data_IF_976179551772
#
_entry.id   IF_976179551772
#
_cell.length_a   1.000
_cell.length_b   1.000
_cell.length_c   1.000
_cell.angle_alpha   90.00
_cell.angle_beta   90.00
_cell.angle_gamma   90.00
#
_symmetry.space_group_name_H-M   'P 1'
#
loop_
_entity.id
_entity.type
_entity.pdbx_description
1 polymer ?
#
# COMPACT_ATOMS: atom_id res chain seq x y z
N UNK A 1 39.12 35.68 -10.80
CA UNK A 1 37.49 35.36 -11.23
C UNK A 1 37.14 34.27 -11.59
N UNK A 2 37.47 34.33 -13.05
CA UNK A 2 36.78 33.40 -14.26
C UNK A 2 36.97 32.13 -13.94
N UNK A 3 38.59 31.72 -13.36
CA UNK A 3 38.62 30.26 -12.86
C UNK A 3 37.76 29.43 -12.07
N UNK A 4 37.60 30.12 -11.00
CA UNK A 4 36.75 30.30 -9.74
C UNK A 4 35.52 29.71 -10.09
N UNK A 5 35.32 30.90 -10.81
CA UNK A 5 34.17 30.13 -11.26
C UNK A 5 33.68 28.92 -12.15
N UNK A 6 34.63 28.71 -13.39
CA UNK A 6 34.68 27.81 -13.88
C UNK A 6 34.77 26.43 -12.76
N UNK A 7 36.00 26.23 -12.27
CA UNK A 7 35.62 25.38 -11.32
C UNK A 7 34.31 25.49 -10.28
N UNK A 8 33.48 26.12 -9.97
CA UNK A 8 32.28 26.17 -9.42
C UNK A 8 31.31 25.44 -9.79
N UNK A 9 31.02 25.58 -11.44
CA UNK A 9 30.53 25.46 -12.48
C UNK A 9 30.55 24.27 -12.25
N UNK A 10 31.66 23.83 -12.67
CA UNK A 10 31.81 21.86 -12.85
C UNK A 10 31.42 21.35 -11.30
N UNK A 11 31.89 21.78 -10.50
CA UNK A 11 31.39 21.18 -9.01
C UNK A 11 29.70 20.75 -8.61
N UNK A 12 29.27 22.33 -9.57
CA UNK A 12 27.61 22.08 -9.45
C UNK A 12 26.97 20.95 -10.73
N UNK A 13 28.16 20.82 -11.70
CA UNK A 13 27.21 20.26 -12.47
C UNK A 13 27.63 18.86 -11.75
N UNK A 14 28.89 18.36 -11.17
CA UNK A 14 28.99 17.02 -10.74
C UNK A 14 28.07 15.91 -9.63
N UNK A 15 27.37 17.31 -8.93
CA UNK A 15 26.53 17.26 -7.72
C UNK A 15 24.98 17.28 -8.35
N UNK A 16 24.78 17.86 -9.53
CA UNK A 16 24.03 17.44 -10.08
C UNK A 16 23.28 15.84 -10.51
N UNK A 17 24.47 15.46 -11.16
CA UNK A 17 24.87 14.43 -11.95
C UNK A 17 24.64 13.35 -10.83
N UNK A 18 25.59 13.13 -9.85
CA UNK A 18 25.31 12.49 -9.01
C UNK A 18 23.70 12.19 -8.03
N UNK A 19 22.84 13.59 -8.04
CA UNK A 19 21.69 13.36 -7.36
C UNK A 19 21.14 12.85 -8.25
N UNK A 20 20.87 12.90 -9.68
CA UNK A 20 20.15 12.35 -10.63
C UNK A 20 20.32 11.16 -10.61
N UNK A 21 21.29 10.43 -10.52
CA UNK A 21 21.75 8.97 -10.34
C UNK A 21 20.94 8.25 -9.23
N UNK A 22 21.65 9.01 -8.03
CA UNK A 22 21.18 8.43 -6.95
C UNK A 22 19.56 8.58 -6.78
N UNK A 23 18.81 9.38 -7.20
CA UNK A 23 17.24 9.41 -7.65
C UNK A 23 17.28 8.36 -8.66
N UNK A 24 17.56 8.18 -9.72
CA UNK A 24 17.26 6.95 -10.46
C UNK A 24 17.20 5.73 -9.81
N UNK A 25 18.47 5.52 -8.88
CA UNK A 25 18.61 4.45 -8.60
C UNK A 25 17.74 4.29 -7.19
N UNK A 26 17.24 5.18 -6.53
CA UNK A 26 16.36 5.01 -5.68
C UNK A 26 14.74 4.77 -6.29
N UNK A 27 14.45 5.33 -7.58
CA UNK A 27 13.04 4.89 -8.04
C UNK A 27 12.87 3.54 -8.83
N UNK A 28 14.39 3.07 -9.28
CA UNK A 28 14.38 1.76 -9.49
C UNK A 28 14.04 1.10 -8.56
N UNK A 29 14.53 0.94 -6.99
CA UNK A 29 14.55 0.15 -6.31
C UNK A 29 13.15 0.33 -5.59
N UNK A 30 12.33 1.11 -5.95
CA UNK A 30 10.56 1.34 -5.74
C UNK A 30 9.83 -0.40 -6.49
N UNK A 31 10.09 -0.21 -8.08
CA UNK A 31 9.25 -1.03 -8.55
C UNK A 31 10.47 -2.56 -8.65
N UNK A 32 11.60 -2.74 -7.69
CA UNK A 32 12.20 -3.70 -8.16
C UNK A 32 11.44 -5.44 -7.14
N UNK A 33 11.64 -6.12 -7.86
CA UNK A 33 10.99 -7.85 -7.31
C UNK A 33 12.46 -8.24 -6.81
N UNK A 34 12.12 -8.59 -5.42
CA UNK A 34 13.04 -10.01 -5.21
C UNK A 34 13.22 -11.19 -5.80
N UNK A 35 14.59 -11.78 -5.73
CA UNK A 35 14.14 -12.84 -6.57
C UNK A 35 14.12 -14.21 -5.93
N UNK A 36 14.27 -13.55 -4.41
CA UNK A 36 14.14 -14.90 -3.63
C UNK A 36 12.57 -14.65 -2.70
N UNK A 37 12.09 -16.09 -2.47
CA UNK A 37 11.05 -15.73 -1.84
C UNK A 37 11.50 -16.43 -0.31
N UNK A 38 11.21 -15.62 1.01
CA UNK A 38 11.73 -15.53 2.69
C UNK A 38 11.17 -16.89 2.33
N UNK A 39 12.40 -17.98 3.28
CA UNK A 39 11.59 -19.44 3.48
C UNK A 39 10.73 -19.01 4.69
N UNK A 40 9.99 -19.93 5.12
CA UNK A 40 9.52 -20.24 6.37
C UNK A 40 9.28 -21.45 6.49
N UNK A 41 10.08 -22.14 8.09
CA UNK A 41 10.09 -23.89 7.77
C UNK A 41 9.04 -24.69 8.40
N UNK A 42 7.98 -23.14 9.59
CA UNK A 42 6.92 -24.09 10.51
C UNK A 42 5.87 -23.68 9.88
N UNK A 43 4.30 -24.21 10.32
CA UNK A 43 3.41 -23.98 9.53
C UNK A 43 2.47 -22.84 10.07
N UNK A 44 3.11 -22.29 11.66
CA UNK A 44 2.17 -21.89 12.63
C UNK A 44 2.98 -20.27 12.41
N UNK A 45 4.32 -20.44 11.89
CA UNK A 45 4.98 -18.83 12.10
C UNK A 45 4.58 -17.94 10.78
N UNK A 46 4.05 -16.72 11.19
CA UNK A 46 3.40 -15.96 9.87
C UNK A 46 4.43 -15.21 9.12
N UNK A 47 4.49 -15.35 7.84
CA UNK A 47 4.64 -14.70 7.07
C UNK A 47 4.03 -13.40 7.01
N UNK A 48 5.40 -12.31 7.43
CA UNK A 48 4.89 -11.03 7.61
C UNK A 48 5.19 -10.35 5.87
N UNK A 49 5.81 -10.97 5.35
CA UNK A 49 5.27 -10.52 4.10
C UNK A 49 4.41 -10.81 3.24
N UNK A 50 3.96 -11.99 3.65
CA UNK A 50 2.07 -12.11 3.47
C UNK A 50 1.35 -11.43 4.29
N UNK A 51 1.46 -11.48 5.79
CA UNK A 51 0.79 -10.60 6.41
C UNK A 51 0.97 -9.15 7.19
N UNK A 52 -0.10 -8.17 7.41
CA UNK A 52 0.29 -6.98 7.85
C UNK A 52 0.02 -7.36 9.16
N UNK A 53 0.14 -6.76 10.60
CA UNK A 53 -0.26 -6.10 12.08
C UNK A 53 -1.26 -4.63 11.71
N UNK A 54 -2.56 -4.64 12.02
CA UNK A 54 -3.41 -4.10 11.84
C UNK A 54 -3.75 -4.22 13.47
N UNK A 55 -4.07 -2.11 14.06
CA UNK A 55 -4.43 -2.13 15.05
C UNK A 55 -3.86 -2.32 16.87
N UNK A 56 -2.36 -2.56 16.20
CA UNK A 56 -1.39 -2.29 17.56
C UNK A 56 -0.99 -3.89 17.78
N UNK A 57 -0.38 -3.62 19.08
CA UNK A 57 -0.04 -5.11 19.94
C UNK A 57 -0.93 -4.74 21.10
N UNK A 58 -1.55 -5.53 21.71
CA UNK A 58 -1.95 -5.61 22.75
C UNK A 58 -1.36 -6.31 24.22
N UNK A 59 -0.81 -5.93 25.10
CA UNK A 59 -0.07 -6.99 25.91
C UNK A 59 -1.00 -7.71 26.97
N UNK A 60 -1.05 -8.46 27.26
CA UNK A 60 -2.30 -9.67 27.94
C UNK A 60 -1.60 -9.72 29.12
N UNK A 61 -1.60 -9.31 30.43
CA UNK A 61 -0.94 -10.20 31.71
C UNK A 61 -1.90 -9.82 32.81
N UNK A 62 -1.55 -11.18 32.93
CA UNK A 62 -2.85 -11.33 34.29
C UNK A 62 -1.81 -11.18 35.24
N UNK A 63 -2.10 -10.54 36.49
CA UNK A 63 -1.88 -10.22 37.72
C UNK A 63 -2.49 -10.97 38.89
N UNK A 64 -1.44 -10.94 39.93
CA UNK A 64 -1.86 -11.54 41.46
C UNK A 64 -2.60 -10.36 41.94
N UNK A 65 -3.94 -10.94 42.67
CA UNK A 65 -4.35 -10.03 43.47
C UNK A 65 -3.37 -10.05 45.06
N UNK A 66 -2.99 -8.71 45.66
CA UNK A 66 -2.10 -8.60 46.46
C UNK A 66 -2.76 -9.38 47.77
N UNK A 67 -1.94 -10.21 48.87
CA UNK A 67 -2.57 -10.58 49.74
C UNK A 67 -3.75 -9.41 50.47
N UNK A 68 -4.87 -10.29 51.02
CA UNK A 68 -6.24 -9.52 51.50
C UNK A 68 -5.95 -9.71 52.69
N UNK A 69 -6.54 -8.63 53.55
CA UNK A 69 -7.12 -8.61 54.92
C UNK A 69 -7.56 -10.27 55.31
N UNK A 70 -7.10 -10.51 56.19
CA UNK A 70 -7.81 -11.65 56.93
C UNK A 70 -7.65 -11.73 58.48
N UNK A 71 -9.20 -11.99 59.17
CA UNK A 71 -9.16 -12.08 60.58
C UNK A 71 -9.14 -13.30 61.20
N UNK A 72 -7.46 -13.29 61.80
CA UNK A 72 -6.73 -14.24 62.58
C UNK A 72 -6.89 -13.98 64.19
N UNK A 73 -7.98 -14.90 65.28
CA UNK A 73 -7.42 -15.15 66.73
C UNK A 73 -8.27 -13.50 66.66
N UNK A 74 -9.13 -12.43 66.21
CA UNK A 74 -10.00 -10.98 66.63
C UNK A 74 -8.55 -10.10 66.33
N UNK A 75 -7.58 -10.75 65.51
CA UNK A 75 -6.97 -9.46 64.07
C UNK A 75 -6.95 -9.22 63.19
N UNK A 76 -7.25 -8.19 62.59
CA UNK A 76 -7.12 -8.27 61.12
C UNK A 76 -5.43 -8.12 60.40
N UNK A 77 -5.52 -9.05 59.93
CA UNK A 77 -3.54 -9.49 59.44
C UNK A 77 -3.72 -9.26 57.88
N UNK A 78 -2.81 -8.20 57.27
CA UNK A 78 -2.33 -8.59 55.89
C UNK A 78 -0.84 -8.68 55.70
N UNK A 79 -0.40 -9.62 54.45
CA UNK A 79 0.60 -9.82 54.64
C UNK A 79 1.21 -8.41 53.77
N UNK A 80 2.13 -7.81 53.47
CA UNK A 80 2.84 -6.85 52.95
C UNK A 80 3.70 -7.42 52.22
N UNK A 81 3.52 -7.32 50.64
CA UNK A 81 4.63 -7.89 49.85
C UNK A 81 6.25 -6.94 50.06
N UNK A 82 7.64 -7.70 49.84
CA UNK A 82 8.34 -6.42 49.56
C UNK A 82 8.35 -6.05 48.02
N UNK A 83 7.70 -6.39 47.29
CA UNK A 83 7.48 -6.67 45.41
C UNK A 83 6.22 -6.23 44.90
N UNK A 84 6.17 -5.13 44.21
CA UNK A 84 4.69 -4.55 43.95
C UNK A 84 3.86 -5.53 43.56
N UNK A 85 2.94 -4.80 42.15
CA UNK A 85 2.07 -5.94 41.65
C UNK A 85 2.69 -7.59 41.07
N UNK A 86 2.66 -8.62 41.22
CA UNK A 86 3.16 -9.80 40.36
C UNK A 86 2.47 -10.46 39.37
N UNK A 87 2.90 -10.10 38.37
CA UNK A 87 2.35 -10.86 37.61
C UNK A 87 2.54 -12.77 37.78
N UNK A 88 0.91 -12.84 37.72
CA UNK A 88 0.36 -14.78 36.93
C UNK A 88 0.51 -15.35 36.06
N UNK A 89 1.44 -16.34 35.68
CA UNK A 89 1.85 -17.47 34.79
C UNK A 89 0.78 -17.93 34.66
N UNK A 90 -0.01 -17.91 33.46
CA UNK A 90 -0.49 -19.29 32.90
C UNK A 90 -0.27 -19.78 31.77
N UNK A 91 -0.62 -21.04 31.89
CA UNK A 91 -0.60 -21.54 33.05
C UNK A 91 0.24 -21.99 33.87
N UNK A 92 0.19 -22.03 34.99
CA UNK A 92 1.25 -22.23 36.65
C UNK A 92 2.28 -23.28 36.19
N UNK A 93 3.80 -22.70 36.19
CA UNK A 93 4.48 -23.59 35.93
C UNK A 93 4.63 -24.90 36.82
N UNK A 94 4.52 -24.72 37.79
CA UNK A 94 4.70 -26.22 39.06
C UNK A 94 3.17 -26.84 38.84
N UNK A 95 3.01 -27.56 38.19
CA UNK A 95 1.59 -29.01 37.69
C UNK A 95 1.76 -29.96 38.69
N UNK A 96 3.07 -30.17 39.66
CA UNK A 96 2.88 -31.35 40.13
C UNK A 96 1.61 -32.04 40.97
N UNK A 97 0.29 -31.42 41.31
CA UNK A 97 -0.95 -31.41 42.07
C UNK A 97 -1.86 -31.67 40.55
N UNK A 98 -2.01 -31.45 39.85
CA UNK A 98 -3.36 -31.47 38.96
C UNK A 98 -3.14 -32.57 37.37
N UNK A 99 -3.51 -34.05 38.05
CA UNK A 99 -3.50 -35.12 37.26
C UNK A 99 -4.82 -35.54 36.59
N UNK A 100 -5.51 -33.67 35.78
CA UNK A 100 -6.96 -34.06 35.33
C UNK A 100 -6.70 -33.39 33.89
N UNK A 101 -7.01 -34.03 32.69
CA UNK A 101 -7.36 -33.51 31.90
C UNK A 101 -8.40 -32.15 31.67
N UNK A 102 -8.04 -31.00 31.33
CA UNK A 102 -8.09 -29.21 31.40
C UNK A 102 -8.31 -29.14 32.57
N UNK A 103 -7.24 -29.09 33.50
CA UNK A 103 -6.74 -28.24 34.75
C UNK A 103 -6.41 -26.98 34.30
N UNK A 104 -6.17 -26.74 33.17
CA UNK A 104 -6.00 -25.05 32.91
C UNK A 104 -6.77 -24.66 31.35
N UNK A 105 -7.90 -24.44 31.45
CA UNK A 105 -9.30 -24.29 30.05
C UNK A 105 -8.22 -23.30 29.59
N UNK A 106 -8.43 -22.94 28.43
CA UNK A 106 -8.47 -20.97 27.27
C UNK A 106 -9.04 -20.32 27.98
N UNK A 107 -8.13 -19.11 27.71
CA UNK A 107 -8.93 -17.78 28.42
C UNK A 107 -9.24 -17.43 27.48
N UNK A 108 -11.30 -16.91 27.41
CA UNK A 108 -11.75 -16.03 26.52
C UNK A 108 -11.44 -14.84 26.75
N UNK A 109 -10.60 -13.75 25.87
CA UNK A 109 -10.27 -12.65 25.69
C UNK A 109 -11.24 -12.24 24.45
N UNK A 110 -11.84 -10.57 24.70
CA UNK A 110 -12.39 -9.96 23.82
C UNK A 110 -12.09 -8.40 23.75
N UNK A 111 -11.42 -8.36 22.51
CA UNK A 111 -10.65 -6.77 22.20
C UNK A 111 -11.68 -6.05 20.71
N UNK A 112 -11.85 -4.67 21.44
CA UNK A 112 -12.36 -3.95 21.18
C UNK A 112 -11.12 -3.21 19.99
N UNK A 113 -11.41 -3.57 18.14
CA UNK A 113 -10.42 -3.40 17.16
C UNK A 113 -10.76 -1.52 17.35
N UNK A 114 -9.17 -1.08 17.23
CA UNK A 114 -9.64 0.21 17.02
C UNK A 114 -9.93 1.03 15.67
N UNK A 115 -10.31 2.35 16.08
CA UNK A 115 -11.42 2.65 14.77
C UNK A 115 -10.93 3.02 13.58
N UNK A 116 -9.14 3.35 13.42
CA UNK A 116 -8.89 3.67 12.10
C UNK A 116 -8.72 2.40 11.40
N UNK A 117 -9.11 1.08 11.79
CA UNK A 117 -8.56 -0.09 11.24
C UNK A 117 -9.60 -0.03 10.75
N UNK A 118 -9.75 -1.21 9.49
CA UNK A 118 -10.35 -1.46 8.22
C UNK A 118 -9.80 -2.97 8.26
N UNK A 119 -10.96 -3.67 8.36
CA UNK A 119 -10.37 -4.96 7.91
C UNK A 119 -11.64 -5.35 7.04
N UNK A 120 -11.33 -6.20 5.79
CA UNK A 120 -11.94 -6.44 4.70
C UNK A 120 -12.77 -7.89 4.81
N UNK A 121 -11.32 -8.84 5.68
CA UNK A 121 -12.23 -10.17 5.52
C UNK A 121 -12.15 -10.18 7.50
N UNK A 122 -12.55 -11.44 8.09
CA UNK A 122 -11.99 -11.72 9.24
C UNK A 122 -10.83 -11.51 9.58
N UNK A 123 -10.38 -10.68 10.79
CA UNK A 123 -8.82 -10.82 11.01
C UNK A 123 -8.77 -11.49 11.85
N UNK A 124 -7.21 -12.21 11.79
CA UNK A 124 -6.82 -13.26 11.99
C UNK A 124 -6.07 -12.98 13.50
N UNK A 125 -6.42 -13.58 14.36
CA UNK A 125 -5.51 -13.51 16.07
C UNK A 125 -4.00 -13.89 15.59
N UNK A 126 -2.95 -13.71 16.07
CA UNK A 126 -1.85 -14.21 16.28
C UNK A 126 -1.07 -13.61 17.87
N UNK A 127 0.13 -14.92 18.02
CA UNK A 127 0.69 -14.11 19.62
C UNK A 127 2.06 -13.80 19.22
N UNK A 128 2.74 -13.49 19.87
CA UNK A 128 4.28 -13.10 19.88
C UNK A 128 4.98 -14.20 20.83
N UNK A 129 5.66 -14.94 19.93
CA UNK A 129 6.83 -16.09 20.28
C UNK A 129 8.06 -15.12 20.65
N UNK A 130 8.63 -15.15 21.97
CA UNK A 130 9.48 -14.40 22.77
C UNK A 130 11.18 -15.32 22.15
N UNK A 131 10.80 -16.95 21.89
CA UNK A 131 12.01 -17.33 22.05
C UNK A 131 12.46 -17.27 20.62
N UNK A 132 11.55 -17.59 19.34
CA UNK A 132 11.76 -17.67 17.68
C UNK A 132 11.84 -16.75 17.76
N UNK A 133 10.86 -15.02 18.53
CA UNK A 133 11.24 -13.99 17.97
C UNK A 133 9.84 -13.21 16.79
N UNK A 134 9.09 -14.60 16.87
CA UNK A 134 8.10 -14.27 15.70
C UNK A 134 6.84 -14.31 15.63
N UNK A 135 5.55 -14.19 14.97
CA UNK A 135 3.98 -13.91 15.52
C UNK A 135 3.69 -15.82 14.90
N UNK A 136 2.75 -16.04 15.15
CA UNK A 136 2.55 -17.61 15.80
C UNK A 136 1.03 -17.68 15.48
N UNK A 137 0.30 -18.26 14.98
CA UNK A 137 -1.11 -18.83 14.82
C UNK A 137 -1.72 -19.73 16.01
N UNK A 138 -0.41 -20.69 16.36
CA UNK A 138 -0.90 -21.88 17.51
C UNK A 138 -1.54 -21.19 18.39
N UNK A 139 -1.75 -21.71 19.68
CA UNK A 139 -2.89 -21.59 20.69
C UNK A 139 -3.66 -20.29 21.37
N UNK A 140 -4.06 -20.44 20.10
CA UNK A 140 -5.67 -19.30 19.43
C UNK A 140 -6.60 -20.53 19.43
N UNK A 141 -7.72 -20.34 19.67
CA UNK A 141 -8.89 -20.92 19.50
C UNK A 141 -9.97 -20.33 19.40
N UNK A 142 -11.02 -20.34 18.68
CA UNK A 142 -12.60 -20.27 19.10
C UNK A 142 -12.76 -18.13 18.18
N UNK A 143 -12.07 -18.05 17.57
CA UNK A 143 -11.93 -16.65 16.81
C UNK A 143 -12.85 -16.11 16.34
N UNK A 144 -13.68 -15.17 16.49
CA UNK A 144 -15.54 -14.57 16.64
C UNK A 144 -15.12 -12.87 15.78
N UNK A 145 -15.35 -12.59 15.00
CA UNK A 145 -15.03 -11.19 14.85
C UNK A 145 -17.08 -10.71 14.58
N UNK A 146 -17.15 -9.17 15.15
CA UNK A 146 -18.49 -9.47 15.19
C UNK A 146 -18.29 -7.57 14.65
N UNK A 147 -18.08 -7.87 13.10
CA UNK A 147 -17.93 -6.22 12.47
C UNK A 147 -18.51 -5.26 12.86
N UNK A 148 -20.08 -5.14 13.06
CA UNK A 148 -20.96 -4.11 13.56
C UNK A 148 -20.61 -3.35 15.33
N UNK A 149 -19.90 -4.24 15.87
CA UNK A 149 -19.68 -4.24 17.02
C UNK A 149 -18.02 -3.34 17.28
N UNK A 150 -17.16 -4.20 16.42
CA UNK A 150 -15.40 -4.02 16.12
C UNK A 150 -15.51 -4.98 17.22
N UNK A 151 -15.54 -6.03 17.80
CA UNK A 151 -15.22 -6.76 18.50
C UNK A 151 -15.12 -8.20 18.19
N UNK A 152 -13.57 -8.13 18.35
CA UNK A 152 -13.45 -9.57 18.19
C UNK A 152 -13.02 -10.45 19.31
N UNK A 153 -13.89 -11.57 19.66
CA UNK A 153 -12.99 -12.60 20.48
C UNK A 153 -12.50 -13.52 20.09
N UNK A 154 -11.65 -14.15 20.90
CA UNK A 154 -10.47 -15.78 20.53
C UNK A 154 -10.46 -16.04 22.42
N UNK A 155 -10.24 -17.53 22.08
CA UNK A 155 -9.67 -18.27 23.34
C UNK A 155 -8.07 -18.37 23.29
N UNK A 156 -7.27 -18.25 24.26
CA UNK A 156 -5.70 -18.08 24.43
C UNK A 156 -5.56 -19.27 25.72
N UNK A 157 -4.19 -20.36 24.91
CA UNK A 157 -3.55 -20.63 25.61
C UNK A 157 -2.48 -20.81 26.89
N UNK A 158 -2.06 -19.64 26.61
CA UNK A 158 -0.93 -18.68 27.03
C UNK A 158 -1.04 -17.22 27.01
N UNK A 159 -0.34 -16.36 27.95
CA UNK A 159 -0.88 -15.53 27.94
C UNK A 159 0.46 -14.47 27.11
N UNK A 160 0.74 -13.50 26.87
CA UNK A 160 1.35 -12.69 25.29
C UNK A 160 1.04 -11.58 24.85
N UNK A 161 1.91 -10.79 24.14
CA UNK A 161 1.82 -9.51 22.69
C UNK A 161 0.55 -10.67 21.68
N UNK A 162 -0.02 -10.05 21.84
CA UNK A 162 -0.98 -10.15 20.84
C UNK A 162 -1.22 -9.25 19.71
N UNK A 163 -1.21 -9.54 18.45
CA UNK A 163 -1.68 -8.86 17.70
C UNK A 163 -2.80 -9.43 16.43
N UNK A 164 -3.57 -8.64 15.90
CA UNK A 164 -4.59 -8.64 14.63
C UNK A 164 -3.66 -8.15 13.47
N UNK A 165 -4.14 -9.40 12.44
CA UNK A 165 -3.36 -9.17 11.19
C UNK A 165 -4.34 -9.27 10.25
N UNK A 166 -3.87 -9.01 8.69
CA UNK A 166 -4.59 -9.32 7.34
C UNK A 166 -4.02 -9.63 6.41
N UNK A 167 -4.48 -10.29 5.47
CA UNK A 167 -3.15 -10.33 4.30
C UNK A 167 -3.29 -8.71 3.80
N UNK A 168 -2.12 -8.74 3.76
CA UNK A 168 -1.35 -6.93 3.07
C UNK A 168 -1.45 -7.07 1.62
N UNK A 169 -2.18 -8.10 0.71
CA UNK A 169 -1.95 -7.84 -0.81
C UNK A 169 -4.23 -8.08 -1.17
N UNK A 170 -4.71 -8.01 0.28
CA UNK A 170 -6.16 -7.91 -0.30
C UNK A 170 -6.86 -7.23 -1.32
N UNK A 171 -6.28 -6.31 -1.37
CA UNK A 171 -6.31 -4.95 -2.36
C UNK A 171 -5.57 -5.11 -3.72
N UNK A 172 -4.71 -6.08 -3.62
CA UNK A 172 -4.00 -6.21 -4.86
C UNK A 172 -4.55 -7.82 -5.76
N UNK A 173 -4.74 -7.63 -7.11
CA UNK A 173 -4.62 -7.46 -8.23
C UNK A 173 -5.51 -5.96 -7.91
N UNK A 174 -5.40 -4.97 -8.47
CA UNK A 174 -6.33 -3.79 -8.81
C UNK A 174 -7.22 -4.26 -10.29
N UNK A 175 -8.42 -4.14 -9.74
CA UNK A 175 -9.54 -4.02 -10.81
C UNK A 175 -9.43 -2.98 -12.07
N UNK A 176 -8.81 -1.85 -11.71
CA UNK A 176 -9.01 -0.38 -12.42
C UNK A 176 -8.13 0.49 -11.88
N UNK A 177 -7.98 1.21 -12.52
CA UNK A 177 -7.24 2.95 -12.04
C UNK A 177 -7.51 3.91 -13.08
N UNK A 178 -7.34 5.28 -12.39
CA UNK A 178 -7.65 6.59 -13.94
C UNK A 178 -7.13 7.50 -13.02
N UNK A 179 -6.05 7.88 -13.35
CA UNK A 179 -5.44 9.05 -13.40
C UNK A 179 -5.75 10.46 -13.66
N UNK A 180 -6.25 11.34 -13.25
CA UNK A 180 -7.36 12.26 -13.87
C UNK A 180 -6.65 14.15 -13.20
N UNK A 181 -6.38 14.87 -14.61
CA UNK A 181 -5.59 16.43 -14.20
C UNK A 181 -7.18 16.77 -13.20
N UNK A 182 -7.02 17.76 -12.07
CA UNK A 182 -8.44 18.48 -11.81
C UNK A 182 -7.90 19.74 -11.79
N UNK A 183 -6.55 20.21 -11.95
CA UNK A 183 -5.58 21.52 -11.96
C UNK A 183 -4.45 21.17 -12.37
N UNK A 184 -3.45 22.43 -12.88
CA UNK A 184 -2.66 22.42 -13.44
C UNK A 184 -1.36 21.38 -12.04
N UNK A 185 -1.45 22.09 -11.33
CA UNK A 185 -0.58 20.99 -9.83
C UNK A 185 -1.14 20.11 -8.88
N UNK A 186 -2.78 19.96 -9.65
CA UNK A 186 -3.69 18.70 -8.69
C UNK A 186 -4.23 18.14 -9.32
N UNK A 187 -3.93 16.46 -9.20
CA UNK A 187 -4.80 15.09 -9.73
C UNK A 187 -5.59 14.44 -8.74
N UNK A 188 -6.23 13.54 -9.16
CA UNK A 188 -6.90 12.66 -8.90
C UNK A 188 -6.37 11.11 -8.83
N UNK A 189 -5.96 10.65 -8.32
CA UNK A 189 -6.04 8.91 -8.23
C UNK A 189 -6.68 8.34 -8.06
N UNK A 190 -7.82 8.02 -8.77
CA UNK A 190 -8.82 6.54 -8.34
C UNK A 190 -8.29 5.10 -8.80
N UNK A 191 -8.28 4.09 -7.86
CA UNK A 191 -7.74 2.86 -7.72
C UNK A 191 -9.15 1.91 -7.24
N UNK A 192 -9.36 1.04 -7.87
CA UNK A 192 -11.12 0.05 -7.41
C UNK A 192 -10.12 -1.08 -7.62
N UNK A 193 -10.05 -1.42 -6.08
CA UNK A 193 -9.95 -2.64 -5.88
C UNK A 193 -11.13 -4.12 -5.95
N UNK A 194 -10.74 -5.45 -5.55
CA UNK A 194 -11.86 -5.82 -5.14
C UNK A 194 -13.05 -5.49 -4.05
N UNK A 195 -12.36 -5.21 -3.03
CA UNK A 195 -13.53 -4.70 -1.98
C UNK A 195 -13.30 -3.00 -1.93
N UNK A 196 -12.31 -2.16 -2.42
CA UNK A 196 -12.68 -0.65 -2.33
C UNK A 196 -12.62 -0.19 -3.54
N UNK A 197 -12.79 1.31 -3.44
CA UNK A 197 -12.51 2.13 -4.37
C UNK A 197 -11.75 3.17 -3.43
N UNK A 198 -10.86 3.63 -3.74
CA UNK A 198 -9.82 4.74 -3.17
C UNK A 198 -9.50 5.68 -4.13
N UNK A 199 -9.75 6.98 -3.98
CA UNK A 199 -9.72 8.16 -4.26
C UNK A 199 -8.29 9.23 -3.49
N UNK A 200 -7.42 9.09 -4.34
CA UNK A 200 -6.35 9.99 -3.83
C UNK A 200 -6.14 11.53 -4.72
N UNK A 201 -6.61 12.05 -4.08
CA UNK A 201 -6.30 13.74 -4.53
C UNK A 201 -4.67 13.62 -3.99
N UNK A 202 -3.89 14.08 -5.26
CA UNK A 202 -1.93 14.67 -5.14
C UNK A 202 -1.68 16.28 -5.66
N UNK A 203 -1.73 16.87 -4.49
CA UNK A 203 -1.35 18.32 -5.01
C UNK A 203 0.10 19.17 -4.48
N UNK A 204 0.54 19.60 -5.44
CA UNK A 204 1.84 19.89 -5.24
C UNK A 204 2.99 18.46 -4.37
N UNK A 205 3.28 19.12 -3.60
CA UNK A 205 4.46 18.11 -2.59
C UNK A 205 3.19 17.19 -1.45
N UNK A 206 2.01 17.39 -1.83
CA UNK A 206 1.27 16.29 -0.98
C UNK A 206 0.34 15.62 -1.76
N UNK A 207 -0.13 14.30 -0.50
CA UNK A 207 -1.71 13.83 -1.17
C UNK A 207 -2.47 13.38 -0.26
N UNK A 208 -3.79 13.68 0.05
CA UNK A 208 -4.70 13.59 0.97
C UNK A 208 -5.85 12.17 0.22
N UNK A 209 -6.30 11.39 1.35
CA UNK A 209 -7.24 10.55 0.81
C UNK A 209 -8.84 11.27 0.88
N UNK A 210 -9.20 11.30 -0.55
CA UNK A 210 -10.57 12.18 -0.34
C UNK A 210 -11.75 11.58 -0.81
N UNK A 211 -11.54 10.15 -0.67
CA UNK A 211 -12.93 9.39 -0.46
C UNK A 211 -12.67 7.49 -0.16
N UNK A 212 -12.85 7.01 0.72
CA UNK A 212 -12.66 5.71 0.34
C UNK A 212 -14.69 4.85 0.13
N UNK A 213 -15.07 3.75 -0.53
CA UNK A 213 -15.94 3.44 -0.65
C UNK A 213 -15.45 1.79 -0.73
N UNK A 214 -16.16 1.11 0.23
CA UNK A 214 -16.25 -0.26 0.67
C UNK A 214 -17.52 -0.69 0.12
N UNK A 215 -16.99 -1.86 -0.59
CA UNK A 215 -18.16 -2.38 -1.42
C UNK A 215 -19.66 -1.69 -1.93
N UNK A 216 -19.31 -0.29 -2.54
CA UNK A 216 -20.27 0.38 -2.76
C UNK A 216 -21.34 1.40 -2.08
N UNK A 217 -20.23 1.66 -0.87
CA UNK A 217 -20.93 2.15 0.15
C UNK A 217 -19.89 3.32 0.92
N UNK A 218 -19.83 4.19 1.56
CA UNK A 218 -19.02 5.60 1.65
C UNK A 218 -18.74 5.37 2.73
N UNK A 219 -17.58 5.23 3.01
CA UNK A 219 -16.82 5.04 4.28
C UNK A 219 -16.11 5.98 4.81
N UNK A 220 -16.63 6.72 6.03
CA UNK A 220 -15.88 8.18 6.73
C UNK A 220 -14.16 7.15 7.13
N UNK A 221 -13.47 7.30 6.65
CA UNK A 221 -12.06 7.27 7.19
C UNK A 221 -11.84 8.53 8.06
N UNK A 222 -11.10 8.35 9.08
CA UNK A 222 -10.28 9.63 10.04
C UNK A 222 -9.34 10.16 8.86
N UNK A 223 -8.87 9.59 8.08
CA UNK A 223 -7.91 9.95 6.93
C UNK A 223 -8.05 10.65 5.97
N UNK A 224 -9.61 11.02 6.17
CA UNK A 224 -10.18 11.87 4.61
C UNK A 224 -9.91 13.10 5.01
N UNK A 225 -9.59 13.78 3.85
CA UNK A 225 -9.34 14.85 3.92
C UNK A 225 -8.14 15.46 4.76
N UNK A 226 -7.14 14.58 5.35
CA UNK A 226 -6.15 14.93 5.82
C UNK A 226 -4.85 15.30 4.53
N UNK A 227 -4.11 16.34 4.32
CA UNK A 227 -2.88 16.35 3.68
C UNK A 227 -1.77 16.02 4.26
N UNK A 228 -0.83 14.74 3.68
CA UNK A 228 0.48 14.66 3.96
C UNK A 228 1.30 14.46 2.74
N UNK A 229 2.85 14.26 3.25
CA UNK A 229 3.92 14.36 2.71
C UNK A 229 3.18 12.56 1.91
N UNK A 230 3.94 11.90 0.37
CA UNK A 230 4.12 10.93 -0.12
C UNK A 230 3.95 9.85 1.37
N UNK A 231 5.55 10.13 2.09
CA UNK A 231 5.48 9.04 2.36
C UNK A 231 4.77 8.47 3.94
N UNK A 232 4.46 9.77 4.51
CA UNK A 232 3.50 9.46 5.37
C UNK A 232 2.39 9.15 5.47
N UNK A 233 1.91 9.61 4.22
CA UNK A 233 0.46 9.45 3.26
C UNK A 233 0.37 7.53 2.91
N UNK A 234 1.27 7.19 2.99
CA UNK A 234 1.42 5.88 2.51
C UNK A 234 1.74 4.60 3.92
N UNK A 235 2.39 5.28 4.75
CA UNK A 235 2.25 4.74 6.15
C UNK A 235 0.88 4.79 6.46
N UNK A 236 0.52 5.81 6.84
CA UNK A 236 -0.91 6.07 7.59
C UNK A 236 -2.35 5.30 6.73
N UNK A 237 -1.84 5.16 5.39
CA UNK A 237 -2.88 4.31 4.60
C UNK A 237 -2.66 3.23 5.05
N UNK A 238 -1.33 2.22 5.21
CA UNK A 238 -1.29 1.62 5.12
C UNK A 238 -2.10 0.41 6.97
N UNK A 239 -1.47 1.73 8.10
CA UNK A 239 -2.03 1.35 9.30
C UNK A 239 -3.44 1.07 9.13
N UNK A 240 -4.46 1.74 8.53
CA UNK A 240 -5.37 1.79 8.73
C UNK A 240 -5.86 1.04 7.96
N UNK A 241 -5.40 -0.25 7.17
CA UNK A 241 -5.52 -1.44 6.40
C UNK A 241 -5.65 -0.89 5.12
N UNK A 242 -5.46 -0.04 4.82
CA UNK A 242 -6.24 0.60 3.01
C UNK A 242 -4.72 0.22 2.33
N UNK A 243 -4.21 -0.60 2.23
CA UNK A 243 -2.85 -1.01 1.87
C UNK A 243 -2.85 -1.36 -0.06
N UNK A 244 -2.65 -0.45 -0.67
CA UNK A 244 -2.84 -0.20 -2.28
C UNK A 244 -1.07 -0.07 -2.26
N UNK A 245 -0.12 -0.71 -1.92
CA UNK A 245 1.36 -0.48 -1.92
C UNK A 245 2.09 -1.79 -2.00
N UNK A 246 2.37 -2.34 -2.89
CA UNK A 246 3.22 -3.81 -2.94
C UNK A 246 4.61 -3.18 -2.57
N UNK A 247 5.28 -3.86 -2.00
CA UNK A 247 6.49 -4.48 -1.64
C UNK A 247 6.76 -5.61 -2.61
N UNK A 248 8.80 -5.42 -2.41
CA UNK A 248 9.32 -6.07 -3.35
C UNK A 248 8.93 -7.53 -3.29
N UNK A 249 8.45 -8.18 -1.94
CA UNK A 249 8.44 -9.53 -2.43
C UNK A 249 6.51 -9.62 -2.88
N UNK A 250 5.42 -8.15 -2.73
CA UNK A 250 4.29 -8.84 -3.28
C UNK A 250 4.21 -9.55 -4.60
N UNK A 251 4.97 -9.85 -5.57
CA UNK A 251 4.59 -10.77 -6.42
C UNK A 251 4.47 -12.36 -6.22
N UNK A 252 5.22 -12.78 -4.82
CA UNK A 252 4.86 -13.82 -4.54
C UNK A 252 3.63 -14.03 -4.21
N UNK A 253 2.34 -13.29 -3.66
CA UNK A 253 1.14 -13.88 -3.17
C UNK A 253 0.15 -13.34 -3.91
N UNK A 254 0.83 -12.56 -5.23
CA UNK A 254 -0.31 -11.80 -5.43
C UNK A 254 -0.10 -12.21 -7.37
N UNK A 255 -1.20 -12.72 -8.30
CA UNK A 255 -0.64 -12.99 -9.62
C UNK A 255 -0.75 -11.37 -10.32
N UNK A 256 0.05 -11.47 -11.31
CA UNK A 256 0.82 -10.12 -11.90
C UNK A 256 1.19 -10.00 -13.11
N UNK A 257 1.05 -9.38 -13.69
CA UNK A 257 1.60 -9.37 -15.11
C UNK A 257 3.23 -8.04 -14.82
N UNK A 258 4.09 -8.57 -14.05
CA UNK A 258 5.71 -8.70 -13.80
C UNK A 258 6.01 -7.19 -15.01
N UNK A 259 6.39 -6.17 -14.80
CA UNK A 259 6.85 -5.24 -16.14
C UNK A 259 8.29 -5.13 -15.91
N UNK A 260 9.03 -5.02 -16.55
CA UNK A 260 10.29 -4.79 -16.35
C UNK A 260 10.69 -3.44 -15.98
N UNK A 261 11.67 -3.31 -14.56
CA UNK A 261 11.25 -1.86 -13.43
C UNK A 261 11.94 -0.58 -14.39
N UNK A 262 12.53 -1.03 -15.15
CA UNK A 262 13.10 0.09 -16.12
C UNK A 262 11.85 0.94 -17.03
N UNK A 263 10.94 -0.21 -17.57
CA UNK A 263 10.25 0.30 -18.28
C UNK A 263 9.10 0.91 -17.45
N UNK A 264 8.60 0.08 -16.38
CA UNK A 264 7.92 1.22 -15.33
C UNK A 264 8.04 2.46 -14.96
N UNK A 265 9.15 2.57 -14.66
CA UNK A 265 10.16 3.99 -14.31
C UNK A 265 9.76 5.12 -15.12
N UNK A 266 10.17 4.69 -16.45
CA UNK A 266 10.21 5.55 -17.27
C UNK A 266 8.90 5.41 -17.84
N UNK A 267 7.63 5.24 -18.06
CA UNK A 267 6.57 5.24 -18.19
C UNK A 267 5.71 6.55 -17.36
N UNK A 268 6.38 5.82 -16.07
CA UNK A 268 5.44 6.65 -14.84
C UNK A 268 6.07 8.07 -14.46
N UNK A 269 7.72 8.49 -15.19
CA UNK A 269 7.93 9.73 -15.11
C UNK A 269 7.70 10.45 -16.32
N UNK A 270 7.15 9.81 -17.43
CA UNK A 270 6.20 10.70 -18.35
C UNK A 270 5.07 10.93 -18.00
N UNK A 271 4.16 9.63 -17.48
CA UNK A 271 2.74 10.10 -17.14
C UNK A 271 2.71 11.03 -15.93
N UNK A 272 3.50 11.09 -15.26
CA UNK A 272 4.28 12.34 -14.24
C UNK A 272 4.29 13.72 -14.78
N UNK A 273 5.12 13.56 -15.67
CA UNK A 273 5.32 14.69 -16.77
C UNK A 273 3.50 15.43 -16.85
N UNK A 274 3.25 14.43 -17.98
CA UNK A 274 1.86 14.60 -18.66
C UNK A 274 0.69 14.80 -17.53
N UNK A 275 0.74 14.45 -16.35
CA UNK A 275 -0.59 14.39 -15.57
C UNK A 275 -1.46 15.66 -15.18
N UNK A 276 -0.34 16.80 -15.27
CA UNK A 276 -1.22 18.32 -15.49
C UNK A 276 -2.20 18.31 -16.83
N UNK A 277 -2.24 17.65 -17.90
CA UNK A 277 -2.94 17.94 -19.09
C UNK A 277 -3.99 16.95 -19.62
N UNK A 278 -3.29 15.74 -18.93
CA UNK A 278 -3.73 14.23 -19.72
C UNK A 278 -4.02 13.63 -18.82
N UNK A 279 -5.70 12.87 -18.81
CA UNK A 279 -5.80 11.70 -18.11
C UNK A 279 -5.72 11.00 -18.36
N UNK A 280 -4.88 9.77 -17.45
CA UNK A 280 -4.59 7.99 -17.98
C UNK A 280 -5.42 7.32 -16.76
N UNK A 281 -5.57 6.14 -17.97
CA UNK A 281 -6.67 4.91 -17.34
C UNK A 281 -6.22 3.55 -17.93
N UNK A 282 -5.99 2.27 -17.06
CA UNK A 282 -6.08 1.21 -16.94
C UNK A 282 -6.40 0.86 -18.31
N UNK A 283 -5.82 -0.65 -18.78
CA UNK A 283 -6.67 -1.20 -19.90
C UNK A 283 -6.08 -2.38 -19.96
N UNK A 284 -7.45 -3.01 -20.40
CA UNK A 284 -7.19 -4.59 -20.46
C UNK A 284 -6.20 -5.41 -21.48
N UNK A 285 -6.07 -4.52 -22.24
CA UNK A 285 -4.87 -4.85 -22.91
C UNK A 285 -3.40 -4.85 -22.11
N UNK A 286 -3.16 -4.53 -21.39
CA UNK A 286 -1.85 -4.59 -20.35
C UNK A 286 -1.34 -6.02 -20.01
N UNK A 287 -2.43 -6.95 -19.99
CA UNK A 287 -2.51 -7.81 -19.44
C UNK A 287 -1.63 -9.25 -20.84
N UNK A 288 -2.26 -8.79 -21.64
CA UNK A 288 -1.61 -9.49 -23.11
C UNK A 288 -0.10 -9.17 -23.25
N UNK A 289 -0.03 -8.07 -23.09
CA UNK A 289 1.40 -7.60 -23.49
C UNK A 289 2.55 -8.12 -22.39
N UNK A 290 3.44 -8.38 -23.56
CA UNK A 290 4.44 -9.11 -22.58
C UNK A 290 5.82 -8.45 -20.91
N UNK A 291 5.98 -8.18 -20.84
CA UNK A 291 6.87 -7.29 -19.39
C UNK A 291 7.58 -6.55 -19.76
N UNK A 292 7.99 -6.36 -21.02
CA UNK A 292 8.57 -5.43 -21.55
C UNK A 292 7.95 -4.20 -21.91
N UNK A 293 6.43 -4.48 -22.03
CA UNK A 293 5.59 -3.43 -22.82
C UNK A 293 4.56 -2.85 -22.08
N UNK A 294 4.24 -1.60 -21.97
CA UNK A 294 2.94 -1.55 -21.14
C UNK A 294 2.00 -1.04 -22.15
N UNK A 295 0.93 -0.91 -21.87
CA UNK A 295 -0.18 -0.35 -22.73
C UNK A 295 -1.15 0.20 -21.25
N UNK A 296 -1.79 1.42 -22.18
CA UNK A 296 -2.38 2.02 -21.09
C UNK A 296 -3.48 3.05 -22.15
N UNK A 297 -4.44 3.80 -21.37
CA UNK A 297 -5.50 4.90 -21.67
C UNK A 297 -4.86 5.97 -21.79
N UNK A 298 -5.22 7.03 -22.79
CA UNK A 298 -4.50 8.43 -22.24
C UNK A 298 -5.62 9.17 -23.22
N UNK A 299 -6.39 10.44 -22.56
CA UNK A 299 -6.82 11.80 -22.82
C UNK A 299 -6.60 12.89 -22.99
N UNK A 300 -6.55 13.83 -23.45
CA UNK A 300 -6.65 15.07 -23.29
C UNK A 300 -7.48 15.52 -22.20
N UNK A 301 -7.18 16.28 -21.11
CA UNK A 301 -8.32 16.79 -19.83
C UNK A 301 -8.02 18.16 -19.60
N UNK A 302 -8.77 19.14 -20.42
CA UNK A 302 -8.48 20.49 -19.67
C UNK A 302 -9.70 21.40 -19.01
N UNK A 303 -10.68 20.56 -18.87
CA UNK A 303 -11.70 20.94 -18.41
C UNK A 303 -11.94 20.16 -16.97
N UNK A 304 -12.73 20.14 -16.13
CA UNK A 304 -13.10 19.23 -14.81
C UNK A 304 -14.62 18.60 -15.69
N UNK A 305 -14.88 18.74 -16.58
CA UNK A 305 -16.29 18.03 -16.98
C UNK A 305 -15.94 16.76 -17.55
N UNK A 306 -16.87 15.50 -17.23
CA UNK A 306 -16.30 14.19 -17.14
C UNK A 306 -17.27 14.10 -19.11
N UNK A 307 -16.46 14.15 -19.55
CA UNK A 307 -17.47 13.76 -21.33
C UNK A 307 -17.98 12.49 -21.11
N UNK A 308 -19.38 12.58 -21.29
CA UNK A 308 -19.92 10.79 -21.18
C UNK A 308 -19.54 9.99 -22.29
N UNK A 309 -18.98 10.72 -23.14
CA UNK A 309 -18.06 9.67 -23.93
C UNK A 309 -16.92 9.79 -23.85
N UNK A 310 -15.60 9.76 -23.16
CA UNK A 310 -14.49 10.28 -23.53
C UNK A 310 -13.50 9.29 -24.49
N UNK A 311 -13.05 10.48 -25.41
CA UNK A 311 -12.45 9.80 -26.68
C UNK A 311 -10.99 9.30 -26.04
N UNK A 312 -10.94 7.85 -25.66
CA UNK A 312 -9.53 7.59 -24.98
C UNK A 312 -8.88 6.88 -26.29
N UNK A 313 -7.54 7.50 -26.26
CA UNK A 313 -6.24 6.80 -27.11
C UNK A 313 -5.76 5.51 -26.41
N UNK A 314 -5.59 4.79 -27.07
CA UNK A 314 -4.54 3.51 -26.20
C UNK A 314 -3.08 3.75 -26.98
N UNK A 315 -1.83 3.88 -25.77
CA UNK A 315 -0.48 4.04 -26.37
C UNK A 315 0.24 2.67 -25.27
N UNK A 316 0.89 2.29 -26.77
CA UNK A 316 2.00 1.55 -26.07
C UNK A 316 3.71 1.75 -26.00
N UNK A 317 4.02 1.46 -24.84
CA UNK A 317 5.66 1.99 -24.83
C UNK A 317 6.06 0.76 -24.57
N UNK A 318 7.71 0.70 -24.79
CA UNK A 318 8.49 -0.33 -24.73
C UNK A 318 9.76 0.36 -23.27
N UNK A 319 9.65 1.53 -23.56
CA UNK A 319 10.76 1.66 -22.22
C UNK A 319 11.68 2.55 -23.24
N UNK A 320 11.60 2.31 -24.65
CA UNK A 320 12.79 3.19 -25.62
C UNK A 320 10.86 3.72 -27.50
N UNK A 321 10.61 3.28 -27.19
CA UNK A 321 9.37 3.38 -28.06
C UNK A 321 7.94 3.64 -27.88
N UNK A 322 7.40 4.53 -28.27
CA UNK A 322 6.11 4.52 -27.74
C UNK A 322 5.08 4.35 -29.27
N UNK A 323 4.09 4.13 -29.32
CA UNK A 323 2.96 4.28 -30.33
C UNK A 323 1.67 4.36 -29.56
N UNK A 324 1.04 5.22 -30.53
CA UNK A 324 -0.60 4.49 -30.67
C UNK A 324 -1.43 3.73 -31.01
N UNK A 325 -1.84 2.55 -30.91
CA UNK A 325 -2.01 1.59 -31.25
C UNK A 325 -3.42 1.89 -31.97
N UNK A 326 -3.88 1.11 -33.16
CA UNK A 326 -5.20 0.93 -33.81
C UNK A 326 -6.58 0.44 -32.71
N UNK A 327 -6.35 -0.17 -32.35
CA UNK A 327 -7.02 -0.95 -31.32
C UNK A 327 -8.09 0.37 -30.77
N UNK A 328 -9.30 -0.41 -30.22
CA UNK A 328 -9.83 0.09 -28.95
C UNK A 328 -10.45 -0.63 -27.59
N UNK A 329 -10.47 -0.53 -26.52
CA UNK A 329 -10.71 -1.25 -25.61
C UNK A 329 -12.17 -2.29 -26.04
N UNK A 330 -12.75 -1.64 -27.22
CA UNK A 330 -14.20 -2.41 -27.50
C UNK A 330 -13.56 -3.96 -28.74
N UNK A 331 -12.18 -3.68 -28.90
CA UNK A 331 -11.47 -4.34 -30.15
C UNK A 331 -11.71 -6.21 -29.37
N UNK A 332 -11.71 -7.13 -30.45
CA UNK A 332 -12.05 -8.58 -30.18
C UNK A 332 -10.47 -9.35 -29.64
N UNK A 333 -9.17 -8.84 -30.83
CA UNK A 333 -8.21 -9.23 -30.40
C UNK A 333 -7.27 -8.17 -30.54
N UNK A 334 -6.12 -8.48 -29.54
CA UNK A 334 -4.68 -7.85 -29.29
C UNK A 334 -4.10 -7.43 -30.47
N UNK A 335 -4.00 -6.00 -30.99
CA UNK A 335 -2.86 -6.25 -32.08
C UNK A 335 -2.11 -4.91 -31.70
N UNK A 336 -1.01 -4.79 -32.17
CA UNK A 336 0.22 -3.75 -32.02
C UNK A 336 0.16 -2.97 -33.36
N UNK A 337 -0.55 -2.98 -34.11
CA UNK A 337 -1.18 -2.52 -35.58
C UNK A 337 -0.77 -0.62 -35.03
N UNK A 338 0.62 -0.09 -35.30
CA UNK A 338 0.04 1.55 -35.24
C UNK A 338 -1.07 2.03 -35.95
N UNK A 339 -1.59 3.28 -35.14
CA UNK A 339 -2.44 3.75 -35.73
C UNK A 339 -2.40 4.55 -37.50
N UNK A 340 -2.68 4.34 -38.59
CA UNK A 340 -2.89 5.18 -39.40
C UNK A 340 -2.72 6.68 -39.46
N UNK A 341 -1.47 7.17 -39.75
CA UNK A 341 -0.94 8.70 -40.03
C UNK A 341 -0.54 9.13 -38.62
N UNK A 342 -0.03 8.37 -37.51
CA UNK A 342 0.58 8.69 -36.48
C UNK A 342 2.07 7.60 -36.56
N UNK A 343 3.31 8.03 -35.87
CA UNK A 343 4.35 7.73 -36.03
C UNK A 343 4.91 7.15 -34.96
N UNK A 344 6.20 6.50 -34.74
CA UNK A 344 7.11 5.99 -33.50
C UNK A 344 7.99 7.01 -33.16
N UNK A 345 7.30 7.08 -31.35
CA UNK A 345 8.46 8.06 -30.69
C UNK A 345 9.32 7.89 -29.71
N UNK A 346 10.46 8.07 -29.28
CA UNK A 346 11.39 7.68 -28.17
C UNK A 346 10.44 8.08 -26.76
N UNK A 347 9.66 9.07 -26.61
CA UNK A 347 9.08 8.89 -25.72
C UNK A 347 7.73 9.37 -25.65
N UNK A 348 6.64 8.84 -24.62
CA UNK A 348 5.12 9.23 -24.30
C UNK A 348 4.94 10.69 -24.64
N UNK A 349 5.93 11.69 -23.91
CA UNK A 349 5.87 13.09 -24.49
C UNK A 349 5.51 13.27 -25.83
N UNK A 350 6.78 12.70 -26.57
CA UNK A 350 6.72 13.18 -27.81
C UNK A 350 5.80 12.66 -29.02
N UNK A 351 5.20 11.50 -28.36
CA UNK A 351 3.98 11.09 -28.69
C UNK A 351 2.64 11.44 -28.64
N UNK A 352 2.70 12.51 -27.16
CA UNK A 352 1.24 12.59 -27.16
C UNK A 352 1.31 14.45 -27.48
N UNK A 353 2.23 14.61 -27.92
CA UNK A 353 2.36 16.12 -28.45
C UNK A 353 1.66 15.98 -29.77
N UNK A 354 2.17 15.29 -30.67
CA UNK A 354 1.61 15.10 -32.16
C UNK A 354 0.08 15.67 -31.98
N UNK A 355 -0.56 14.95 -30.88
CA UNK A 355 -2.21 15.13 -31.01
C UNK A 355 -2.63 16.05 -30.01
N UNK A 356 -2.00 16.21 -29.16
CA UNK A 356 -2.37 17.47 -28.11
C UNK A 356 -2.69 18.89 -28.74
N UNK A 357 -3.56 19.59 -27.94
CA UNK A 357 -3.85 20.72 -28.76
C UNK A 357 -2.62 21.76 -27.27
N UNK A 358 -2.61 23.00 -28.09
CA UNK A 358 -1.49 23.77 -27.91
C UNK A 358 -1.75 24.27 -26.33
N UNK A 359 -2.68 24.52 -25.80
CA UNK A 359 -3.36 24.96 -24.12
C UNK A 359 -2.73 24.04 -23.66
N UNK A 360 -2.98 22.12 -23.66
CA UNK A 360 -2.27 21.40 -23.17
C UNK A 360 -0.62 21.05 -22.91
N UNK A 361 0.04 21.47 -24.04
CA UNK A 361 1.21 21.30 -23.73
C UNK A 361 1.74 22.69 -23.11
N UNK A 362 1.30 23.82 -22.92
CA UNK A 362 1.23 25.02 -22.29
C UNK A 362 0.88 24.60 -20.51
N UNK A 363 -0.11 24.06 -20.01
CA UNK A 363 -0.67 22.64 -19.32
C UNK A 363 0.67 22.86 -18.56
N UNK A 364 1.36 21.32 -19.59
CA UNK A 364 2.39 20.81 -19.24
C UNK A 364 3.71 21.10 -18.80
N UNK A 365 3.90 22.60 -19.48
CA UNK A 365 5.15 23.55 -19.18
C UNK A 365 4.85 24.21 -18.04
N UNK A 366 3.68 24.38 -17.61
CA UNK A 366 3.29 25.68 -16.46
C UNK A 366 3.35 24.60 -14.75
N UNK A 367 3.64 23.21 -15.33
CA UNK A 367 3.38 22.05 -14.21
C UNK A 367 4.90 22.65 -13.20
N UNK A 368 5.02 22.45 -11.83
CA UNK A 368 5.39 22.44 -10.80
C UNK A 368 6.35 20.79 -10.81
N UNK A 369 7.85 21.63 -11.17
CA UNK A 369 8.44 19.77 -10.49
C UNK A 369 8.07 19.00 -9.32
N UNK A 370 7.44 20.14 -8.27
CA UNK A 370 7.51 19.15 -7.06
C UNK A 370 6.13 18.15 -7.11
N UNK A 371 5.04 18.71 -8.31
CA UNK A 371 3.86 17.71 -8.46
C UNK A 371 3.96 17.14 -9.05
N UNK A 372 5.41 17.06 -10.17
CA UNK A 372 5.59 15.90 -11.05
C UNK A 372 5.88 14.99 -10.64
N UNK A 373 6.93 15.32 -9.22
CA UNK A 373 7.78 14.34 -8.24
C UNK A 373 7.03 13.68 -7.31
N UNK A 374 5.85 14.42 -6.93
CA UNK A 374 4.62 13.36 -5.78
C UNK A 374 4.09 12.90 -6.78
N UNK A 375 3.64 13.03 -7.59
CA UNK A 375 2.71 12.02 -9.08
C UNK A 375 3.50 11.04 -9.57
N UNK A 376 4.96 11.27 -9.62
CA UNK A 376 5.88 10.02 -10.06
C UNK A 376 5.82 9.36 -8.79
N UNK A 377 6.20 9.58 -7.41
CA UNK A 377 6.67 8.83 -6.37
C UNK A 377 4.94 7.79 -5.96
N UNK A 378 3.77 8.61 -6.05
CA UNK A 378 2.91 7.56 -5.87
C UNK A 378 2.82 6.46 -7.19
N UNK A 379 2.39 6.87 -7.87
CA UNK A 379 2.56 5.78 -9.59
C UNK A 379 4.03 5.20 -9.20
N UNK A 380 5.04 5.09 -8.91
CA UNK A 380 6.15 4.32 -8.39
C UNK A 380 5.77 3.32 -7.33
N UNK A 381 4.67 3.96 -6.30
CA UNK A 381 4.71 3.38 -5.22
C UNK A 381 3.50 2.32 -5.36
N UNK A 382 2.28 2.70 -6.00
CA UNK A 382 1.18 1.97 -6.30
C UNK A 382 1.65 1.10 -7.71
N UNK A 383 2.38 0.91 -8.21
CA UNK A 383 2.76 -0.28 -9.62
C UNK A 383 1.83 -0.52 -9.92
N UNK A 384 0.88 0.42 -10.50
CA UNK A 384 -0.35 0.56 -11.29
C UNK A 384 -0.39 -0.48 -12.60
N UNK A 385 0.94 -0.02 -13.71
CA UNK A 385 0.85 -1.26 -15.29
C UNK A 385 1.60 -2.72 -14.56
N UNK A 386 1.80 -2.44 -13.49
CA UNK A 386 2.68 -4.02 -13.31
C UNK A 386 1.00 -4.89 -12.62
N UNK A 387 0.44 -4.57 -11.67
CA UNK A 387 -0.56 -4.93 -10.44
C UNK A 387 -2.10 -5.07 -11.10
N UNK A 388 -2.14 -4.63 -12.15
CA UNK A 388 -3.48 -4.11 -12.67
C UNK A 388 -3.97 -4.56 -14.28
#
# INVERSE_FOLDING_TARGET
>A
SSAEEESEAIKRELEMKILSETVSAAQLLLVENSSEKPDFFENDVVDLCQFTTLGGVYHLDILELPPQCKPVKGWMIVEILKEGLQKYTYPPETTEDFETENAFPPIEVTLEVHENVIFFEDPMVVRWDAEGKHWRTDGISNVSYKPNKRLVTFSLDTFGPVTLIQDAHINMPYQSWELRPLDVNKVLLTVTTVFTEIQIQIKENLCMLSSVKLKDKKHISILEGTWMTPIPFIIALKEAGLNIFPTRHSHFYVIINNKVPLVEVKAYRQMALLSSAFAFGWSKWNLLCNSTKVVFKVREHLTEECTENPNWALLMFSGDRAQRLKIKEESEAFSEALKEETEFHSTLYHMVRDFSSKEAMEKVRSSSCQFVNSVCHMLLSTRLLSYS
#
